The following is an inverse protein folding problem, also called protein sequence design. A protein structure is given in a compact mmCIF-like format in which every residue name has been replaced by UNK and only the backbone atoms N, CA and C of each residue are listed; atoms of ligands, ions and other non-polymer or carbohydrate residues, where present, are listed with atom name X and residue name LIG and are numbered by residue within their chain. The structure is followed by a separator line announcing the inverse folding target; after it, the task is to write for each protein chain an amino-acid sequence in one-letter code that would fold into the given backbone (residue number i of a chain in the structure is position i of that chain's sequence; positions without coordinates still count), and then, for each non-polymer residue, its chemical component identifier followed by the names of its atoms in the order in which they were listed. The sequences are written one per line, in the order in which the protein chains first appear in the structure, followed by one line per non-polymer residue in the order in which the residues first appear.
data_IF_657989413626
#
_entry.id   IF_657989413626
#
_cell.length_a   1.000
_cell.length_b   1.000
_cell.length_c   1.000
_cell.angle_alpha   90.00
_cell.angle_beta   90.00
_cell.angle_gamma   90.00
#
_symmetry.space_group_name_H-M   'P 1'
#
loop_
_entity.id
_entity.type
_entity.pdbx_description
1 polymer ?
#
# COMPACT_ATOMS: atom_id res chain seq x y z
N UNK A 1 9.39 -6.76 4.11
CA UNK A 1 8.53 -6.62 4.01
C UNK A 1 8.18 -5.68 5.00
N UNK A 2 7.34 -4.76 4.68
CA UNK A 2 6.70 -3.26 5.52
C UNK A 2 5.78 -3.45 6.12
N UNK A 3 5.93 -3.30 7.61
CA UNK A 3 4.71 -4.06 8.59
C UNK A 3 4.69 -3.10 9.78
N UNK A 4 3.45 -2.89 10.13
CA UNK A 4 2.92 -2.43 11.21
C UNK A 4 3.42 -2.95 12.69
N UNK A 5 2.99 -4.15 12.80
CA UNK A 5 3.73 -5.11 13.84
C UNK A 5 5.27 -5.47 13.95
N UNK A 6 6.33 -5.15 13.83
CA UNK A 6 7.71 -6.12 13.89
C UNK A 6 7.58 -6.95 14.65
N UNK A 7 7.43 -7.00 15.48
CA UNK A 7 7.85 -8.31 16.62
C UNK A 7 6.99 -9.06 15.88
N UNK A 8 5.64 -9.50 15.12
CA UNK A 8 4.72 -10.18 14.96
C UNK A 8 5.73 -10.57 13.63
N UNK A 9 5.98 -10.11 12.68
CA UNK A 9 6.44 -10.08 11.54
C UNK A 9 7.77 -10.61 11.60
N UNK A 10 8.79 -10.21 12.78
CA UNK A 10 9.86 -11.29 12.79
C UNK A 10 9.69 -13.14 12.89
N UNK A 11 8.56 -13.49 13.71
CA UNK A 11 8.35 -14.50 13.75
C UNK A 11 7.90 -15.21 12.33
N UNK A 12 7.19 -14.25 11.63
CA UNK A 12 6.65 -14.67 10.25
C UNK A 12 7.72 -14.84 9.37
N UNK A 13 9.62 -14.01 9.55
CA UNK A 13 10.16 -14.09 8.93
C UNK A 13 11.19 -15.15 9.08
N UNK A 14 11.46 -15.95 10.50
CA UNK A 14 12.02 -16.89 10.87
C UNK A 14 11.52 -18.33 10.34
N UNK A 15 9.92 -18.59 9.85
CA UNK A 15 9.01 -19.13 9.55
C UNK A 15 9.58 -19.17 7.77
N UNK A 16 9.08 -17.90 7.72
CA UNK A 16 9.64 -18.53 5.87
C UNK A 16 11.28 -18.87 5.81
N UNK A 17 12.58 -18.68 6.54
CA UNK A 17 13.52 -18.35 6.35
C UNK A 17 13.85 -20.38 6.62
N UNK A 18 12.67 -20.52 7.52
CA UNK A 18 13.49 -22.18 8.62
C UNK A 18 12.53 -22.88 6.51
N UNK A 19 11.57 -22.65 6.36
CA UNK A 19 10.38 -23.35 4.81
C UNK A 19 11.76 -23.22 3.51
N UNK A 20 12.61 -22.26 3.50
CA UNK A 20 13.35 -21.80 2.62
C UNK A 20 14.72 -21.16 3.24
N UNK A 21 15.43 -21.52 3.43
CA UNK A 21 17.32 -21.05 3.61
C UNK A 21 17.98 -19.90 2.65
N UNK A 22 17.55 -20.18 1.58
CA UNK A 22 17.84 -19.25 0.64
C UNK A 22 17.31 -17.58 0.37
N UNK A 23 16.05 -17.59 1.23
CA UNK A 23 15.20 -16.54 0.90
C UNK A 23 16.07 -15.03 2.10
N UNK A 24 16.00 -14.30 1.13
CA UNK A 24 15.97 -13.22 1.79
C UNK A 24 14.79 -12.06 2.20
N UNK A 25 14.67 -12.10 3.78
CA UNK A 25 14.04 -11.06 3.85
C UNK A 25 13.86 -10.43 5.12
N UNK A 26 13.96 -9.28 5.01
CA UNK A 26 14.03 -8.12 5.86
C UNK A 26 12.41 -7.50 6.79
N UNK A 27 12.74 -7.05 7.72
CA UNK A 27 11.69 -6.56 8.18
C UNK A 27 11.89 -5.19 8.73
N UNK A 28 10.82 -4.32 8.00
CA UNK A 28 10.68 -2.79 8.35
C UNK A 28 9.56 -2.50 8.53
N UNK A 29 9.35 -1.70 9.79
CA UNK A 29 8.36 -0.84 10.53
C UNK A 29 7.85 -0.04 9.11
N UNK A 30 6.23 0.35 9.44
CA UNK A 30 5.43 0.71 8.17
C UNK A 30 4.23 1.02 8.97
N UNK A 31 3.30 2.04 9.07
CA UNK A 31 2.20 2.43 9.39
C UNK A 31 1.85 3.05 7.99
N UNK A 32 1.01 2.82 7.65
CA UNK A 32 -0.20 3.45 6.27
C UNK A 32 -0.89 4.48 7.05
N UNK A 33 -1.34 4.80 8.04
CA UNK A 33 -2.20 6.02 9.13
C UNK A 33 -1.31 6.76 9.16
N UNK A 34 -0.04 6.58 8.98
CA UNK A 34 0.91 7.89 9.68
C UNK A 34 2.09 8.35 8.49
N UNK A 35 1.89 9.46 8.18
CA UNK A 35 2.56 9.76 6.92
C UNK A 35 3.72 10.27 7.08
N UNK A 36 4.01 10.28 8.35
CA UNK A 36 5.71 10.61 9.19
C UNK A 36 6.24 9.25 9.17
N UNK A 37 5.36 8.03 9.12
CA UNK A 37 6.04 6.86 9.20
C UNK A 37 6.03 6.34 7.21
N UNK A 38 5.25 6.53 6.65
CA UNK A 38 5.04 6.33 5.27
C UNK A 38 6.56 7.39 4.72
N UNK A 39 6.75 8.77 5.04
CA UNK A 39 8.09 9.89 4.53
C UNK A 39 9.29 8.75 5.14
N UNK A 40 9.52 8.15 6.31
CA UNK A 40 10.87 7.22 6.96
C UNK A 40 10.99 6.05 5.86
N UNK A 41 9.92 5.41 5.26
CA UNK A 41 10.34 4.91 4.56
C UNK A 41 10.47 4.79 3.41
N UNK A 42 10.80 6.09 2.64
CA UNK A 42 11.50 6.38 1.32
C UNK A 42 12.32 6.62 0.87
N UNK A 43 13.51 6.65 2.29
CA UNK A 43 14.49 6.27 2.51
C UNK A 43 15.16 4.85 2.48
N UNK A 44 14.30 4.20 1.86
CA UNK A 44 14.51 2.57 1.74
C UNK A 44 15.64 2.91 0.23
N UNK A 45 15.77 3.83 -0.24
CA UNK A 45 16.99 3.75 -0.99
C UNK A 45 18.76 3.89 -0.79
N UNK A 46 18.22 3.85 0.87
CA UNK A 46 19.33 3.84 1.66
C UNK A 46 20.22 2.47 1.99
N UNK A 47 19.26 1.46 1.26
CA UNK A 47 19.72 -0.06 1.04
C UNK A 47 20.52 -0.44 0.05
N UNK A 48 20.62 0.66 -0.86
CA UNK A 48 21.65 0.18 -2.37
C UNK A 48 21.13 -0.86 -3.28
N UNK A 49 19.65 -1.49 -3.00
CA UNK A 49 18.93 -2.33 -3.70
C UNK A 49 18.39 -1.85 -4.65
N UNK A 50 18.05 -2.55 -5.98
CA UNK A 50 17.17 -2.25 -6.93
C UNK A 50 15.72 -2.82 -6.53
N UNK A 51 14.46 -1.29 -6.88
CA UNK A 51 13.18 -2.23 -6.42
C UNK A 51 12.82 -2.40 -7.56
N UNK A 52 12.60 -3.63 -7.83
CA UNK A 52 11.72 -4.30 -9.16
C UNK A 52 10.27 -4.27 -8.44
N UNK A 53 9.89 -4.86 -7.29
CA UNK A 53 8.74 -4.53 -7.33
C UNK A 53 8.13 -4.06 -5.96
N UNK A 54 7.10 -3.14 -6.10
CA UNK A 54 6.23 -2.67 -4.76
C UNK A 54 4.39 -3.15 -4.65
N UNK A 55 4.33 -3.81 -3.73
CA UNK A 55 2.93 -4.21 -3.81
C UNK A 55 2.22 -4.00 -2.15
N UNK A 56 1.02 -3.07 -3.30
CA UNK A 56 0.59 -1.80 -2.08
C UNK A 56 -0.64 -3.29 -1.66
N UNK A 57 -0.18 -4.02 -0.64
CA UNK A 57 -1.27 -5.22 -0.23
C UNK A 57 -2.21 -4.38 0.91
N UNK A 58 -1.50 -3.82 1.92
CA UNK A 58 -2.11 -3.99 3.32
C UNK A 58 -3.68 -2.89 3.23
N UNK A 59 -4.56 -3.72 3.73
CA UNK A 59 -5.81 -3.24 3.86
C UNK A 59 -6.50 -3.32 5.14
N UNK A 60 -7.11 -2.25 6.06
CA UNK A 60 -7.90 -2.65 6.55
C UNK A 60 -8.83 -2.33 7.24
N UNK A 61 -9.89 -3.49 7.29
CA UNK A 61 -11.30 -3.60 6.82
C UNK A 61 -12.26 -3.14 8.11
N UNK A 62 -11.67 -2.47 9.34
CA UNK A 62 -12.25 -1.84 10.22
C UNK A 62 -11.86 -0.90 11.24
N UNK A 63 -12.77 0.27 11.38
CA UNK A 63 -12.55 1.44 11.88
C UNK A 63 -11.48 2.37 11.49
N UNK A 64 -12.24 3.95 11.48
CA UNK A 64 -12.03 4.77 10.66
C UNK A 64 -10.64 5.55 9.90
N UNK A 65 -9.58 4.87 11.29
CA UNK A 65 -8.36 5.60 10.86
C UNK A 65 -7.12 5.28 9.40
N UNK A 66 -7.26 4.93 9.55
CA UNK A 66 -6.09 3.84 8.04
C UNK A 66 -6.63 3.90 6.59
N UNK A 67 -7.71 4.83 6.11
CA UNK A 67 -7.53 4.74 4.95
C UNK A 67 -7.61 5.84 4.23
N UNK A 68 -7.18 6.99 4.29
CA UNK A 68 -7.54 7.94 3.31
C UNK A 68 -5.74 8.63 3.04
N UNK A 69 -4.71 8.13 3.41
CA UNK A 69 -3.51 9.07 2.72
C UNK A 69 -2.41 8.30 2.56
N UNK A 70 -2.70 7.27 1.43
CA UNK A 70 -1.75 6.08 0.46
C UNK A 70 -1.41 6.32 -0.64
N UNK A 71 -1.30 7.73 -1.03
CA UNK A 71 -1.06 8.06 -1.96
C UNK A 71 0.07 8.97 -2.71
N UNK A 72 1.07 8.60 -2.69
CA UNK A 72 2.52 9.31 -3.24
C UNK A 72 3.43 8.20 -4.08
N UNK A 73 3.90 8.42 -5.01
CA UNK A 73 4.44 7.40 -6.25
C UNK A 73 6.04 7.43 -5.77
N UNK A 74 6.50 6.25 -5.23
CA UNK A 74 7.93 5.63 -5.15
C UNK A 74 8.06 6.23 -6.64
N UNK A 75 9.29 6.69 -6.78
CA UNK A 75 9.81 6.54 -8.37
C UNK A 75 10.68 4.96 -8.72
N UNK A 76 10.76 4.69 -10.07
CA UNK A 76 11.07 3.70 -10.40
C UNK A 76 12.77 3.52 -10.48
N UNK A 77 13.20 2.45 -10.23
CA UNK A 77 14.74 2.10 -10.42
C UNK A 77 15.41 2.70 -11.74
N UNK A 78 15.13 3.76 -12.55
CA UNK A 78 15.69 3.96 -13.88
C UNK A 78 17.33 3.63 -13.72
N UNK A 79 18.71 3.55 -12.56
CA UNK A 79 19.58 3.59 -12.75
C UNK A 79 20.11 2.00 -13.02
N UNK A 80 19.09 1.06 -12.85
CA UNK A 80 19.47 -0.67 -12.98
C UNK A 80 18.84 -1.51 -14.23
N UNK A 81 18.60 -0.71 -15.47
CA UNK A 81 18.06 -1.41 -16.54
C UNK A 81 16.74 -2.38 -15.94
N UNK A 82 16.04 -1.96 -15.07
CA UNK A 82 14.89 -3.57 -14.33
C UNK A 82 13.78 -2.67 -14.66
N UNK A 83 12.99 -3.69 -15.41
CA UNK A 83 11.54 -2.78 -15.47
C UNK A 83 10.41 -2.93 -13.85
N UNK A 84 10.66 -1.75 -13.21
CA UNK A 84 9.70 -1.49 -12.17
C UNK A 84 8.42 -2.01 -12.29
N UNK A 85 7.76 -2.73 -11.67
CA UNK A 85 6.11 -3.59 -11.09
C UNK A 85 5.28 -2.58 -10.19
N UNK A 86 4.86 -1.54 -10.06
CA UNK A 86 4.01 -1.51 -9.16
C UNK A 86 2.16 -2.26 -8.55
N UNK A 87 1.86 -2.59 -7.92
CA UNK A 87 1.02 -3.98 -7.54
C UNK A 87 0.03 -3.21 -6.67
N UNK A 88 -0.95 -2.46 -7.04
CA UNK A 88 -2.24 -2.50 -6.09
C UNK A 88 -3.23 -3.43 -6.07
N UNK A 89 -3.59 -3.83 -4.62
CA UNK A 89 -4.57 -4.74 -4.25
C UNK A 89 -5.95 -4.12 -4.29
N UNK A 90 -6.64 -4.28 -4.65
CA UNK A 90 -8.23 -3.78 -4.83
C UNK A 90 -8.98 -5.52 -4.57
N UNK A 91 -10.05 -5.45 -4.10
CA UNK A 91 -11.13 -6.06 -4.36
C UNK A 91 -12.20 -6.09 -4.78
N UNK A 92 -13.27 -7.72 -5.37
CA UNK A 92 -14.59 -6.79 -6.17
C UNK A 92 -15.63 -6.15 -5.31
N UNK A 93 -15.44 -6.10 -3.49
CA UNK A 93 -16.03 -5.11 -2.89
C UNK A 93 -15.90 -3.75 -3.89
N UNK A 94 -14.78 -3.30 -4.27
CA UNK A 94 -15.17 -1.97 -5.01
C UNK A 94 -16.52 -1.93 -5.91
N UNK A 95 -16.83 -2.61 -6.34
CA UNK A 95 -19.04 -2.51 -7.21
C UNK A 95 -19.51 -2.34 -5.90
N UNK A 96 -19.21 -2.47 -4.95
CA UNK A 96 -20.34 -1.95 -3.69
C UNK A 96 -19.86 -0.50 -3.13
N UNK A 97 -19.14 0.57 -3.69
CA UNK A 97 -18.87 1.50 -3.07
C UNK A 97 -20.34 2.57 -3.12
N UNK A 98 -20.25 3.48 -2.90
CA UNK A 98 -21.32 4.90 -3.25
C UNK A 98 -21.10 4.79 -4.43
N UNK A 99 -22.98 5.11 -4.78
CA UNK A 99 -23.46 5.01 -6.07
C UNK A 99 -22.38 6.38 -6.68
N UNK A 100 -22.37 7.18 -6.24
CA UNK A 100 -21.68 8.50 -6.59
C UNK A 100 -20.07 8.40 -6.78
N UNK A 101 -19.84 6.70 -6.31
CA UNK A 101 -17.99 6.99 -6.32
C UNK A 101 -17.57 7.43 -5.44
N UNK A 102 -16.04 7.87 -5.46
CA UNK A 102 -15.60 8.11 -4.52
C UNK A 102 -16.32 9.46 -3.94
N UNK A 103 -16.47 9.84 -3.02
CA UNK A 103 -16.75 11.04 -2.16
C UNK A 103 -15.98 12.04 -1.98
N UNK A 104 -14.54 12.29 -2.82
CA UNK A 104 -13.89 13.96 -2.18
C UNK A 104 -13.99 14.93 -1.16
N UNK A 105 -15.63 15.41 -1.45
CA UNK A 105 -15.49 15.75 -0.74
C UNK A 105 -15.85 15.54 0.82
N UNK A 106 -15.93 14.33 0.86
CA UNK A 106 -16.01 13.44 2.55
C UNK A 106 -15.03 12.55 2.44
N UNK A 107 -13.89 12.59 2.15
CA UNK A 107 -12.63 11.73 2.75
C UNK A 107 -12.91 12.67 3.95
N UNK A 108 -12.24 11.80 5.05
CA UNK A 108 -12.60 12.39 6.39
C UNK A 108 -13.56 13.13 7.47
N UNK A 109 -15.24 12.67 6.68
CA UNK A 109 -15.92 13.19 7.49
C UNK A 109 -16.42 11.94 8.66
N UNK A 110 -16.24 12.16 9.77
CA UNK A 110 -16.62 11.33 10.93
C UNK A 110 -18.28 10.63 10.73
N UNK A 111 -19.06 11.83 10.94
CA UNK A 111 -20.28 11.53 10.88
C UNK A 111 -20.80 10.41 9.44
N UNK A 112 -20.30 11.09 8.33
CA UNK A 112 -20.82 10.48 7.72
C UNK A 112 -20.22 8.92 7.11
N UNK A 113 -19.42 8.02 8.07
CA UNK A 113 -18.49 6.69 8.06
C UNK A 113 -19.10 6.04 7.96
N UNK A 114 -19.22 5.23 6.81
CA UNK A 114 -20.30 3.53 7.00
C UNK A 114 -18.86 2.87 6.53
N UNK A 115 -18.74 1.38 7.20
CA UNK A 115 -17.60 0.39 7.02
C UNK A 115 -17.89 0.02 6.05
N UNK A 116 -19.24 -0.03 5.51
CA UNK A 116 -19.98 -1.01 4.68
C UNK A 116 -19.65 -0.57 3.11
N UNK A 117 -19.17 0.89 3.30
CA UNK A 117 -19.06 1.90 1.98
C UNK A 117 -17.63 2.14 2.23
N UNK A 118 -17.30 2.32 3.40
CA UNK A 118 -16.20 2.95 3.32
C UNK A 118 -14.77 1.83 2.58
N UNK A 119 -14.84 0.79 2.80
CA UNK A 119 -13.64 -0.06 2.54
C UNK A 119 -14.13 -0.16 0.90
N UNK A 120 -15.31 -0.54 0.58
CA UNK A 120 -15.52 -0.59 -1.29
C UNK A 120 -15.12 0.53 -1.69
N UNK A 121 -15.25 1.60 -1.45
CA UNK A 121 -14.67 3.24 -1.42
C UNK A 121 -12.93 3.15 -1.61
N UNK A 122 -12.22 2.45 -0.60
CA UNK A 122 -10.38 1.82 -0.62
C UNK A 122 -10.20 1.82 -1.87
N UNK A 123 -10.96 0.39 -2.18
CA UNK A 123 -10.84 -0.81 -3.34
C UNK A 123 -10.93 -0.33 -4.70
N UNK A 124 -12.06 0.76 -4.58
CA UNK A 124 -12.20 1.46 -5.96
C UNK A 124 -10.97 2.48 -5.82
N UNK A 125 -10.99 3.20 -5.06
CA UNK A 125 -9.62 4.34 -5.24
C UNK A 125 -8.25 3.55 -5.03
N UNK A 126 -7.67 2.44 -4.97
CA UNK A 126 -6.77 1.25 -5.25
C UNK A 126 -7.08 1.64 -6.97
N UNK A 127 -8.08 0.94 -7.41
CA UNK A 127 -8.17 0.69 -8.84
C UNK A 127 -7.83 1.97 -9.62
N UNK A 128 -8.10 2.92 -9.44
CA UNK A 128 -8.83 4.41 -9.78
C UNK A 128 -6.68 5.26 -10.02
N UNK A 129 -6.47 4.75 -8.96
CA UNK A 129 -5.05 5.42 -8.94
C UNK A 129 -4.18 4.63 -9.78
N UNK A 130 -4.36 2.91 -9.34
CA UNK A 130 -3.76 2.29 -10.80
C UNK A 130 -3.42 2.36 -12.20
N UNK A 131 -4.72 3.20 -12.26
CA UNK A 131 -5.32 3.12 -13.85
C UNK A 131 -4.06 4.81 -14.36
N UNK A 132 -4.89 5.73 -13.43
CA UNK A 132 -4.13 6.86 -13.31
C UNK A 132 -2.10 7.10 -13.29
N UNK A 133 -2.01 6.08 -12.43
CA UNK A 133 -0.80 5.76 -11.88
C UNK A 133 0.24 5.27 -13.23
N UNK A 134 -0.70 4.59 -14.40
CA UNK A 134 0.03 3.40 -15.40
C UNK A 134 -0.07 4.82 -16.62
N UNK A 135 -1.25 5.46 -16.61
CA UNK A 135 -1.56 6.59 -17.66
C UNK A 135 -0.05 7.98 -17.25
N UNK A 136 0.22 8.09 -16.18
CA UNK A 136 1.67 8.80 -15.59
C UNK A 136 3.13 7.92 -16.10
N UNK A 137 3.28 7.08 -16.64
CA UNK A 137 4.24 6.25 -16.13
C UNK A 137 4.33 6.41 -17.85
N UNK A 138 3.38 5.88 -19.18
CA UNK A 138 3.61 5.47 -20.29
C UNK A 138 4.28 6.92 -20.96
N UNK A 139 3.70 8.76 -20.13
CA UNK A 139 4.51 9.25 -20.60
C UNK A 139 5.84 9.75 -20.31
#
# INVERSE_FOLDING_TARGET
MAVRNVPADRTVKEAIVKENNNAKVDVMELDLSSMASVRKIVIVKSLDLPLNILVNNAGVGTSFKALQRQHRAVRPAEEYNIEGRIINVSSDLHKHSYEEGIRFDKLNDESGYNILRAYPQSKLANILHANELARRLKE
#
